data_IF_236497761450
#
_entry.id   IF_236497761450
#
_cell.length_a   1.000
_cell.length_b   1.000
_cell.length_c   1.000
_cell.angle_alpha   90.00
_cell.angle_beta   90.00
_cell.angle_gamma   90.00
#
_symmetry.space_group_name_H-M   'P 1'
#
loop_
_entity.id
_entity.type
_entity.pdbx_description
1 polymer ?
#
# COMPACT_ATOMS: atom_id res chain seq x y z
N UNK A 1 51.81 -0.41 29.97
CA UNK A 1 50.45 -0.16 30.18
C UNK A 1 50.08 1.06 29.24
N UNK A 2 49.09 0.96 28.27
CA UNK A 2 48.13 1.92 27.63
C UNK A 2 47.45 1.14 26.55
N UNK A 3 46.36 0.47 26.12
CA UNK A 3 45.37 1.12 26.66
C UNK A 3 44.24 1.21 25.27
N UNK A 4 43.90 0.10 24.64
CA UNK A 4 43.12 0.05 23.43
C UNK A 4 41.57 0.56 24.10
N UNK A 5 41.11 1.61 23.53
CA UNK A 5 40.27 2.33 23.98
C UNK A 5 39.16 1.91 22.98
N UNK A 6 38.66 0.64 23.16
CA UNK A 6 37.16 0.07 22.65
C UNK A 6 36.03 0.62 23.30
N UNK A 7 35.26 1.03 22.22
CA UNK A 7 34.25 1.37 22.46
C UNK A 7 33.26 0.29 23.40
N UNK A 8 32.80 1.58 24.31
CA UNK A 8 31.81 0.83 26.03
C UNK A 8 31.13 -0.47 24.88
N UNK A 9 31.30 -1.73 25.46
CA UNK A 9 30.27 -2.87 25.33
C UNK A 9 28.97 -2.44 25.22
N UNK A 10 28.32 -1.35 26.21
CA UNK A 10 26.88 -0.82 25.98
C UNK A 10 26.89 0.03 24.23
N UNK A 11 27.65 0.63 24.03
CA UNK A 11 27.84 1.66 23.02
C UNK A 11 28.21 0.52 21.84
N UNK A 12 28.69 -0.35 21.36
CA UNK A 12 28.69 -1.22 20.26
C UNK A 12 27.26 -2.18 20.49
N UNK A 13 26.97 -2.30 21.37
CA UNK A 13 25.84 -2.90 21.63
C UNK A 13 24.33 -2.11 20.80
N UNK A 14 24.50 -1.21 21.34
CA UNK A 14 23.51 0.63 21.16
C UNK A 14 23.37 0.78 19.30
N UNK A 15 24.75 0.42 18.74
CA UNK A 15 24.84 0.56 17.82
C UNK A 15 24.67 -0.32 16.77
N UNK A 16 24.98 -1.89 17.35
CA UNK A 16 24.40 -2.99 16.23
C UNK A 16 23.16 -3.05 16.86
N UNK A 17 22.08 -2.89 17.79
CA UNK A 17 20.66 -2.90 17.56
C UNK A 17 20.13 -1.65 17.09
N UNK A 18 20.61 -0.37 16.85
CA UNK A 18 20.32 0.44 16.19
C UNK A 18 20.30 0.25 14.42
N UNK A 19 21.69 -0.51 14.45
CA UNK A 19 21.90 -0.75 13.20
C UNK A 19 21.05 -1.55 12.06
N UNK A 20 20.52 -2.80 13.18
CA UNK A 20 19.97 -3.79 12.67
C UNK A 20 18.10 -2.92 12.81
N UNK A 21 17.73 -2.12 13.73
CA UNK A 21 16.70 -1.33 13.77
C UNK A 21 16.43 -0.84 12.51
N UNK A 22 17.57 -0.19 11.95
CA UNK A 22 18.20 0.78 10.82
C UNK A 22 17.59 0.15 9.53
N UNK A 23 18.04 -0.42 9.74
CA UNK A 23 17.90 -1.88 8.38
C UNK A 23 17.04 -2.46 8.26
N UNK A 24 16.57 -3.12 9.59
CA UNK A 24 15.08 -3.32 9.66
C UNK A 24 13.68 -2.53 8.90
N UNK A 25 14.38 -0.85 9.58
CA UNK A 25 13.42 0.18 9.48
C UNK A 25 13.63 0.93 7.46
N UNK A 26 15.00 0.76 7.16
CA UNK A 26 15.54 0.93 5.85
C UNK A 26 14.52 0.33 4.76
N UNK A 27 14.65 -1.45 4.95
CA UNK A 27 13.87 -1.77 4.02
C UNK A 27 12.19 -1.71 3.64
N UNK A 28 11.69 -1.16 4.69
CA UNK A 28 10.24 -0.81 4.81
C UNK A 28 9.82 0.52 4.41
N UNK A 29 10.34 1.47 3.65
CA UNK A 29 9.93 2.65 3.31
C UNK A 29 8.81 2.58 2.27
N UNK A 30 7.60 1.62 1.87
CA UNK A 30 6.67 1.42 1.58
C UNK A 30 5.26 1.07 2.69
N UNK A 31 5.08 2.22 2.90
CA UNK A 31 3.70 2.70 3.97
C UNK A 31 2.72 1.70 3.81
N UNK A 32 2.40 0.69 4.69
CA UNK A 32 1.55 -0.56 4.87
C UNK A 32 0.97 -0.55 3.10
N UNK A 33 1.55 -1.01 2.20
CA UNK A 33 1.39 -0.85 0.41
C UNK A 33 0.14 -1.88 1.04
N UNK A 34 -1.17 -1.71 0.36
CA UNK A 34 -2.46 -2.53 0.56
C UNK A 34 -1.61 -3.84 -0.51
N UNK A 35 -0.77 -4.90 0.42
CA UNK A 35 -0.14 -6.27 0.34
C UNK A 35 -0.80 -7.25 -0.15
N UNK A 36 -1.24 -7.78 -1.10
CA UNK A 36 -2.24 -8.58 -1.44
C UNK A 36 -3.59 -8.05 -1.62
N UNK A 37 -4.15 -6.87 -2.15
CA UNK A 37 -4.94 -6.70 -2.64
C UNK A 37 -4.79 -6.64 -4.06
N UNK A 38 -4.65 -8.13 -4.72
CA UNK A 38 -4.97 -8.45 -5.86
C UNK A 38 -5.64 -9.41 -6.13
N UNK A 39 -7.18 -9.28 -6.53
CA UNK A 39 -7.57 -10.71 -7.31
C UNK A 39 -8.37 -11.56 -6.01
N UNK A 40 -8.51 -11.62 -5.12
CA UNK A 40 -8.66 -13.05 -4.20
C UNK A 40 -9.99 -12.76 -3.05
N UNK A 41 -10.73 -11.38 -3.05
CA UNK A 41 -11.83 -11.32 -2.16
C UNK A 41 -13.10 -11.27 -2.53
N UNK A 42 -13.32 -12.10 -3.77
CA UNK A 42 -14.98 -12.37 -4.03
C UNK A 42 -15.75 -12.26 -2.96
N UNK A 43 -15.91 -12.81 -1.64
CA UNK A 43 -16.55 -12.83 -0.71
C UNK A 43 -16.15 -11.86 0.53
N UNK A 44 -17.23 -11.61 1.25
CA UNK A 44 -16.82 -10.90 2.69
C UNK A 44 -16.14 -11.56 3.84
N UNK A 45 -16.08 -12.54 3.32
CA UNK A 45 -15.09 -13.84 4.51
C UNK A 45 -13.15 -13.15 4.24
N UNK A 46 -13.17 -12.96 2.87
CA UNK A 46 -11.67 -12.76 2.00
C UNK A 46 -11.17 -11.59 3.01
N UNK A 47 -12.23 -10.61 3.02
CA UNK A 47 -12.18 -9.28 3.63
C UNK A 47 -11.62 -9.13 5.22
N UNK A 48 -12.27 -10.32 5.75
CA UNK A 48 -11.66 -10.40 7.17
C UNK A 48 -10.30 -10.97 7.40
N UNK A 49 -9.63 -11.75 6.40
CA UNK A 49 -8.55 -12.47 5.88
C UNK A 49 -7.76 -11.42 5.85
N UNK A 50 -7.86 -10.40 4.97
CA UNK A 50 -6.95 -8.88 4.22
C UNK A 50 -7.05 -8.42 5.29
N UNK A 51 -8.06 -7.64 6.30
CA UNK A 51 -8.15 -6.56 7.50
C UNK A 51 -7.04 -7.27 8.52
N UNK A 52 -7.00 -8.77 8.41
CA UNK A 52 -6.17 -9.54 9.46
C UNK A 52 -4.46 -9.45 8.83
N UNK A 53 -4.35 -9.75 7.87
CA UNK A 53 -3.37 -9.72 7.48
C UNK A 53 -2.36 -8.43 7.40
N UNK A 54 -3.27 -7.67 6.45
CA UNK A 54 -3.02 -5.81 6.91
C UNK A 54 -2.45 -5.40 8.06
N UNK A 55 -3.70 -5.63 8.72
CA UNK A 55 -2.90 -5.33 10.69
C UNK A 55 -1.51 -6.11 10.76
N UNK A 56 -1.26 -7.16 10.71
CA UNK A 56 0.02 -7.85 10.94
C UNK A 56 1.28 -7.91 10.25
N UNK A 57 0.74 -7.15 9.01
CA UNK A 57 1.86 -6.94 8.20
C UNK A 57 2.46 -5.25 8.14
N UNK A 58 1.58 -4.47 8.60
CA UNK A 58 1.75 -2.83 9.06
C UNK A 58 2.38 -2.47 10.03
N UNK A 59 3.77 -2.38 9.21
CA UNK A 59 4.52 -2.23 10.73
C UNK A 59 4.49 -0.57 11.64
N UNK A 60 3.93 0.47 10.69
CA UNK A 60 2.98 1.42 11.38
C UNK A 60 2.11 1.13 12.57
N UNK A 61 1.11 -0.02 12.46
CA UNK A 61 0.72 -0.31 13.29
C UNK A 61 0.76 -0.94 14.46
N UNK A 62 2.22 -2.05 14.02
CA UNK A 62 2.66 -2.92 15.10
C UNK A 62 3.65 -1.89 15.58
N UNK A 63 3.94 -1.30 15.28
CA UNK A 63 4.92 -0.13 16.22
C UNK A 63 4.40 1.01 17.37
N UNK A 64 2.89 1.19 16.64
CA UNK A 64 1.89 2.20 17.69
C UNK A 64 1.03 1.39 18.62
N UNK A 65 1.02 -0.20 18.33
CA UNK A 65 0.69 -1.34 18.92
C UNK A 65 1.49 -1.51 20.03
N UNK A 66 2.60 -1.72 19.63
CA UNK A 66 4.19 -2.23 20.65
C UNK A 66 4.35 -0.69 21.66
N UNK A 67 4.21 0.57 21.08
CA UNK A 67 4.26 1.44 22.04
C UNK A 67 3.27 1.50 22.78
N UNK A 68 2.10 1.33 22.83
CA UNK A 68 0.89 1.24 23.60
C UNK A 68 1.05 0.20 24.68
N UNK A 69 1.63 -1.23 24.14
CA UNK A 69 1.85 -2.00 24.76
C UNK A 69 2.64 -1.89 26.22
N UNK A 70 3.50 -1.15 25.84
CA UNK A 70 4.55 -0.73 26.24
C UNK A 70 4.61 0.34 27.82
N UNK A 71 3.57 1.14 27.29
CA UNK A 71 3.14 1.98 27.91
C UNK A 71 2.03 1.39 29.30
N UNK A 72 0.83 0.35 28.41
CA UNK A 72 -0.03 0.35 29.40
C UNK A 72 0.71 -0.74 30.02
N UNK A 73 1.67 -1.59 30.16
CA UNK A 73 2.22 -2.70 30.76
C UNK A 73 1.28 -3.66 31.82
N UNK A 74 0.11 -3.93 31.27
CA UNK A 74 -0.77 -4.32 31.95
C UNK A 74 -1.85 -5.10 29.96
N UNK A 75 -1.74 -6.26 29.77
CA UNK A 75 -3.00 -6.61 28.64
C UNK A 75 -3.67 -6.28 28.56
N UNK A 76 -4.84 -6.12 29.46
CA UNK A 76 -6.07 -5.85 29.52
C UNK A 76 -6.17 -4.45 29.29
N UNK A 77 -5.08 -3.20 29.94
CA UNK A 77 -5.02 -2.16 29.46
C UNK A 77 -4.57 -1.65 27.98
N UNK A 78 -3.99 -2.22 27.34
CA UNK A 78 -3.67 -2.16 26.08
C UNK A 78 -4.59 -2.58 24.87
N UNK A 79 -5.79 -4.05 25.47
CA UNK A 79 -6.66 -4.33 24.73
C UNK A 79 -7.74 -3.22 24.92
N UNK A 80 -7.93 -2.55 25.87
CA UNK A 80 -8.81 -1.27 26.15
C UNK A 80 -8.39 0.25 24.94
N UNK A 81 -7.16 -0.23 25.33
CA UNK A 81 -6.58 1.30 24.60
C UNK A 81 -6.73 1.22 22.51
N UNK A 82 -6.49 -0.05 22.27
CA UNK A 82 -6.00 -0.82 20.95
C UNK A 82 -7.91 -0.48 20.71
N UNK A 83 -8.60 -1.44 21.04
CA UNK A 83 -9.61 -1.59 20.64
C UNK A 83 -10.66 0.35 20.59
N UNK A 84 -9.87 1.13 21.38
CA UNK A 84 -10.15 2.12 21.29
C UNK A 84 -9.69 2.84 19.86
N UNK A 85 -8.59 2.83 19.60
CA UNK A 85 -8.34 3.12 18.58
C UNK A 85 -8.71 2.50 17.10
N UNK A 86 -8.88 0.89 17.14
CA UNK A 86 -9.80 0.24 16.18
C UNK A 86 -11.24 1.52 15.71
N UNK A 87 -11.68 1.58 17.32
CA UNK A 87 -13.16 1.94 17.24
C UNK A 87 -13.16 3.18 16.13
N UNK A 88 -12.10 4.05 16.98
CA UNK A 88 -11.74 5.59 15.57
C UNK A 88 -11.40 4.75 14.42
N UNK A 89 -10.22 4.28 13.87
CA UNK A 89 -10.23 3.88 12.52
C UNK A 89 -10.95 3.39 12.13
N UNK A 90 -11.98 2.36 12.64
CA UNK A 90 -13.34 1.97 11.87
C UNK A 90 -14.32 2.63 11.46
N UNK A 91 -15.03 4.13 12.42
CA UNK A 91 -15.97 4.82 12.23
C UNK A 91 -15.07 6.00 11.29
N UNK A 92 -14.09 6.07 11.00
CA UNK A 92 -13.66 6.94 9.94
C UNK A 92 -13.32 6.51 8.51
N UNK A 93 -12.86 5.52 8.66
CA UNK A 93 -12.75 4.16 7.51
C UNK A 93 -13.92 4.44 6.81
N UNK A 94 -15.52 3.92 7.54
CA UNK A 94 -16.68 3.71 7.41
C UNK A 94 -16.95 5.24 6.58
N UNK A 95 -16.78 6.20 7.48
CA UNK A 95 -17.40 7.75 6.92
C UNK A 95 -16.72 8.07 5.69
N UNK A 96 -15.59 8.10 5.69
CA UNK A 96 -14.69 9.22 4.40
C UNK A 96 -14.78 7.82 3.17
N UNK A 97 -15.01 6.35 3.48
CA UNK A 97 -15.57 5.73 2.16
C UNK A 97 -16.53 5.72 1.96
N UNK A 98 -17.37 5.93 2.48
CA UNK A 98 -19.15 6.27 2.08
C UNK A 98 -19.37 7.42 1.97
N UNK A 99 -18.53 8.30 2.15
CA UNK A 99 -18.83 9.90 1.55
C UNK A 99 -17.57 10.43 0.74
N UNK A 100 -16.80 9.23 0.54
CA UNK A 100 -15.72 9.76 -1.00
C UNK A 100 -14.90 10.41 -0.39
N UNK A 101 -14.58 10.72 0.72
CA UNK A 101 -13.58 11.75 1.13
C UNK A 101 -11.97 11.55 0.51
N UNK A 102 -11.45 12.21 -0.17
CA UNK A 102 -10.01 11.94 -0.95
C UNK A 102 -9.14 12.83 -0.29
N UNK A 103 -8.55 12.28 0.78
CA UNK A 103 -7.44 12.83 2.01
C UNK A 103 -6.19 12.73 1.00
N UNK A 104 -5.14 13.85 1.52
CA UNK A 104 -3.67 13.60 0.58
C UNK A 104 -3.22 11.98 1.51
N UNK A 105 -3.19 10.48 1.07
CA UNK A 105 -2.85 9.50 1.53
C UNK A 105 -1.03 9.93 2.78
N UNK A 106 -0.59 11.32 1.45
CA UNK A 106 0.99 11.04 2.26
C UNK A 106 0.93 11.82 3.65
N UNK A 107 0.52 12.72 3.81
CA UNK A 107 0.06 13.56 4.56
C UNK A 107 -0.48 12.75 6.31
N UNK A 108 -1.33 11.73 5.48
CA UNK A 108 -2.26 11.11 6.18
C UNK A 108 -0.91 10.24 7.07
N UNK A 109 -0.37 9.83 6.11
CA UNK A 109 0.94 8.65 6.47
C UNK A 109 2.15 9.56 7.46
N UNK A 110 2.26 10.73 7.03
CA UNK A 110 3.06 11.63 8.15
C UNK A 110 2.53 11.44 9.51
N UNK A 111 1.18 11.91 9.72
CA UNK A 111 0.59 11.94 11.50
C UNK A 111 0.82 10.77 11.43
N UNK A 112 0.33 9.55 10.81
CA UNK A 112 0.50 8.00 11.50
C UNK A 112 1.76 8.07 12.52
N UNK A 113 3.03 8.35 11.32
CA UNK A 113 4.48 8.17 11.84
C UNK A 113 4.45 9.23 12.82
N UNK A 114 3.83 10.39 13.25
CA UNK A 114 3.98 11.28 14.07
C UNK A 114 3.22 10.82 15.94
N UNK A 115 2.32 9.88 15.33
CA UNK A 115 1.64 9.03 16.55
C UNK A 115 2.74 8.36 17.35
N UNK A 116 3.46 7.47 16.31
CA UNK A 116 4.55 6.75 17.11
C UNK A 116 5.34 8.07 17.77
N UNK A 117 5.87 8.67 17.30
CA UNK A 117 6.38 9.51 18.07
C UNK A 117 5.96 9.87 19.42
N UNK A 118 4.58 10.39 19.30
CA UNK A 118 4.08 10.67 20.82
C UNK A 118 3.77 9.61 21.45
N UNK A 119 3.60 8.68 20.74
CA UNK A 119 3.36 7.51 22.08
C UNK A 119 4.90 7.34 22.49
N UNK A 120 5.94 6.86 21.56
CA UNK A 120 7.52 7.13 22.18
C UNK A 120 7.89 8.22 23.38
N UNK A 121 7.42 9.11 23.36
CA UNK A 121 7.91 10.18 24.25
C UNK A 121 6.91 10.22 25.52
N UNK A 122 5.53 10.10 25.16
CA UNK A 122 4.81 9.72 26.56
C UNK A 122 5.90 8.69 27.19
N UNK A 123 6.03 7.55 26.56
CA UNK A 123 6.64 6.57 27.24
C UNK A 123 8.04 7.34 27.78
N UNK A 124 8.75 7.52 27.12
CA UNK A 124 10.37 8.01 27.46
C UNK A 124 10.56 8.88 28.66
N UNK A 125 9.26 10.03 28.76
CA UNK A 125 8.71 10.84 30.04
C UNK A 125 8.62 9.60 31.20
N UNK A 126 7.36 8.88 30.91
CA UNK A 126 6.57 8.01 31.97
C UNK A 126 5.25 6.91 31.36
N UNK A 127 4.63 7.20 32.22
CA UNK A 127 3.33 6.76 31.79
C UNK A 127 2.37 7.52 32.24
N UNK A 128 1.18 7.77 31.29
CA UNK A 128 0.05 8.84 30.97
C UNK A 128 -0.18 9.04 32.99
N UNK A 129 -0.43 9.67 33.58
CA UNK A 129 -0.91 10.32 34.79
C UNK A 129 -2.46 10.07 34.69
N UNK A 130 -3.08 10.19 33.30
CA UNK A 130 -4.89 10.77 33.14
C UNK A 130 -5.05 9.76 31.88
N UNK A 131 -5.40 8.48 32.13
CA UNK A 131 -5.55 8.05 31.59
C UNK A 131 -6.72 8.40 30.09
N UNK A 132 -7.94 7.79 30.75
CA UNK A 132 -8.64 8.61 30.05
C UNK A 132 -8.61 9.92 28.72
N UNK A 133 -7.89 11.23 29.14
CA UNK A 133 -7.20 11.29 28.15
C UNK A 133 -6.50 10.93 27.16
N UNK A 134 -5.41 9.92 27.87
CA UNK A 134 -4.58 9.35 26.68
C UNK A 134 -5.77 8.77 25.95
N UNK A 135 -6.53 7.75 26.62
CA UNK A 135 -7.76 7.07 25.56
C UNK A 135 -8.17 7.83 24.35
N UNK A 136 -8.86 9.19 24.67
CA UNK A 136 -9.20 10.16 24.12
C UNK A 136 -8.08 10.85 22.59
N UNK A 137 -7.18 10.67 23.02
CA UNK A 137 -5.91 10.80 22.18
C UNK A 137 -6.11 9.32 21.08
N UNK A 138 -5.61 8.47 21.80
CA UNK A 138 -5.18 7.15 21.10
C UNK A 138 -6.85 7.00 20.05
N UNK A 139 -7.63 7.19 20.60
CA UNK A 139 -8.99 6.92 19.86
C UNK A 139 -8.79 7.99 18.58
N UNK A 140 -8.31 9.35 18.74
CA UNK A 140 -8.22 10.57 17.98
C UNK A 140 -6.84 10.14 16.74
N UNK A 141 -6.04 9.24 17.35
CA UNK A 141 -4.92 8.48 16.22
C UNK A 141 -5.60 7.44 15.30
N UNK A 142 -6.72 6.84 16.41
CA UNK A 142 -7.71 6.33 15.33
C UNK A 142 -7.88 6.48 14.52
N UNK A 143 -8.77 7.68 14.59
CA UNK A 143 -9.61 8.23 13.45
C UNK A 143 -9.03 8.62 12.16
N UNK A 144 -7.68 9.33 12.95
CA UNK A 144 -6.59 10.04 11.75
C UNK A 144 -6.59 9.07 11.17
N UNK A 145 -5.98 7.64 11.07
CA UNK A 145 -5.47 6.19 10.73
C UNK A 145 -6.37 5.78 9.72
N UNK A 146 -8.02 6.09 9.93
CA UNK A 146 -9.37 5.70 9.22
C UNK A 146 -8.75 6.20 7.94
N UNK A 147 -8.45 7.77 7.69
CA UNK A 147 -8.46 8.24 6.45
C UNK A 147 -7.80 7.82 5.30
N UNK A 148 -6.06 7.76 5.79
CA UNK A 148 -5.04 6.90 4.93
C UNK A 148 -5.90 6.14 4.31
N UNK A 149 -6.49 4.97 5.16
CA UNK A 149 -6.69 3.46 4.47
C UNK A 149 -8.15 4.12 3.74
N UNK A 150 -8.95 4.52 3.69
CA UNK A 150 -10.12 4.88 3.11
C UNK A 150 -9.63 5.55 1.70
N UNK A 151 -8.28 6.43 1.35
CA UNK A 151 -8.43 6.91 0.18
C UNK A 151 -7.77 6.01 -0.48
N UNK A 152 -7.17 4.88 0.33
CA UNK A 152 -6.52 3.52 -0.43
C UNK A 152 -7.61 2.48 -1.08
N UNK A 153 -8.39 2.33 -0.24
CA UNK A 153 -9.40 1.46 -0.53
C UNK A 153 -10.59 2.11 -1.68
N UNK A 154 -10.40 3.75 -1.91
CA UNK A 154 -11.34 4.31 -2.91
C UNK A 154 -10.33 4.35 -4.29
N UNK A 155 -8.84 3.84 -4.11
CA UNK A 155 -8.19 3.66 -5.44
C UNK A 155 -8.59 2.79 -6.09
N UNK A 156 -9.11 1.73 -5.23
CA UNK A 156 -9.34 -0.23 -5.40
C UNK A 156 -10.32 -0.26 -6.08
N UNK A 157 -10.85 0.81 -6.06
CA UNK A 157 -12.32 0.85 -7.13
C UNK A 157 -13.31 0.20 -6.59
N UNK A 158 -13.50 -0.64 -5.49
CA UNK A 158 -14.29 -1.49 -4.88
C UNK A 158 -15.82 -1.28 -5.24
N UNK A 159 -16.67 -2.55 -5.50
CA UNK A 159 -17.83 -2.34 -6.32
C UNK A 159 -18.48 -1.69 -5.01
N UNK A 160 -19.60 -1.01 -5.15
CA UNK A 160 -20.70 0.36 -4.37
C UNK A 160 -21.65 -1.61 -3.80
N UNK A 161 -22.05 -2.40 -4.52
CA UNK A 161 -22.46 -3.31 -3.88
C UNK A 161 -21.55 -4.08 -2.75
N UNK A 162 -21.97 -4.58 -1.64
CA UNK A 162 -21.82 -5.01 -0.52
C UNK A 162 -20.26 -4.10 0.17
N UNK A 163 -20.12 -2.99 -0.22
CA UNK A 163 -19.32 -2.16 0.22
C UNK A 163 -18.78 -1.87 1.51
N UNK A 164 -20.11 -1.83 2.58
CA UNK A 164 -20.15 -1.89 3.88
C UNK A 164 -20.27 -2.99 5.00
N UNK A 165 -20.89 -4.03 4.10
CA UNK A 165 -20.33 -5.18 4.63
C UNK A 165 -18.63 -5.70 4.46
N UNK A 166 -18.09 -5.28 3.42
CA UNK A 166 -16.96 -6.03 3.24
C UNK A 166 -15.67 -5.06 3.97
N UNK A 167 -15.94 -3.84 4.20
CA UNK A 167 -15.55 -2.89 5.21
C UNK A 167 -15.52 -3.29 6.19
N UNK A 168 -17.07 -3.57 7.00
CA UNK A 168 -17.17 -4.19 8.05
C UNK A 168 -16.27 -5.24 9.08
N UNK A 169 -16.26 -6.39 7.44
CA UNK A 169 -15.62 -7.61 7.95
C UNK A 169 -13.75 -7.26 7.81
N UNK A 170 -13.33 -6.41 6.65
CA UNK A 170 -11.88 -5.96 7.22
C UNK A 170 -11.81 -5.11 8.57
N UNK A 171 -12.69 -4.89 9.27
CA UNK A 171 -12.28 -4.11 10.51
C UNK A 171 -12.11 -5.21 11.36
N UNK A 172 -13.19 -6.35 11.24
CA UNK A 172 -12.91 -7.35 12.43
C UNK A 172 -11.93 -8.31 12.09
N UNK A 173 -11.38 -8.45 10.77
CA UNK A 173 -9.89 -8.98 10.33
C UNK A 173 -8.95 -7.85 11.50
N UNK A 174 -9.09 -6.77 11.09
CA UNK A 174 -7.88 -5.52 11.92
C UNK A 174 -7.68 -5.99 13.71
N UNK A 175 -9.12 -5.84 14.09
CA UNK A 175 -9.00 -6.17 15.88
C UNK A 175 -9.14 -7.44 16.01
N UNK A 176 -9.39 -8.07 15.05
CA UNK A 176 -8.64 -9.72 15.58
C UNK A 176 -7.25 -9.86 15.12
N UNK A 177 -6.33 -9.22 14.32
CA UNK A 177 -4.85 -9.02 14.18
C UNK A 177 -4.21 -7.96 15.53
N UNK A 178 -5.11 -7.12 15.63
CA UNK A 178 -4.61 -6.58 16.90
C UNK A 178 -4.80 -7.04 17.95
N UNK A 179 -5.43 -7.79 18.59
CA UNK A 179 -5.80 -8.65 19.72
C UNK A 179 -4.52 -9.64 19.65
N UNK A 180 -4.61 -10.14 18.62
CA UNK A 180 -3.15 -11.36 18.49
C UNK A 180 -2.10 -10.77 18.47
N UNK A 181 -1.72 -9.54 17.65
CA UNK A 181 -0.45 -8.51 18.20
C UNK A 181 -0.13 -8.33 19.30
N UNK A 182 -1.25 -7.67 20.23
CA UNK A 182 -1.13 -7.54 22.06
C UNK A 182 -0.37 -8.68 22.48
N UNK A 183 -1.19 -9.98 22.27
CA UNK A 183 -0.81 -11.34 23.50
C UNK A 183 0.37 -11.48 22.64
N UNK A 184 1.06 -11.48 21.61
CA UNK A 184 2.19 -11.45 21.06
C UNK A 184 2.83 -11.11 21.30
N UNK A 185 2.60 -9.73 21.64
CA UNK A 185 4.05 -8.32 22.52
C UNK A 185 4.33 -8.68 23.62
N UNK A 186 3.45 -9.29 24.35
CA UNK A 186 3.39 -9.44 25.95
C UNK A 186 4.26 -11.00 26.25
N UNK A 187 3.78 -11.77 25.41
CA UNK A 187 4.63 -12.96 25.59
C UNK A 187 6.23 -12.80 24.96
N UNK A 188 6.25 -12.29 24.47
CA UNK A 188 7.67 -12.03 23.72
C UNK A 188 8.32 -10.65 24.58
N UNK A 189 7.73 -9.97 24.70
CA UNK A 189 8.12 -9.01 26.04
C UNK A 189 8.82 -9.98 27.01
N UNK A 190 7.95 -11.22 27.99
CA UNK A 190 8.48 -11.92 28.98
C UNK A 190 9.45 -12.49 28.68
N UNK A 191 9.79 -13.24 27.62
CA UNK A 191 10.71 -14.26 27.03
C UNK A 191 11.69 -12.95 27.35
N UNK A 192 11.81 -11.65 26.27
CA UNK A 192 13.04 -11.13 26.18
C UNK A 192 13.73 -10.57 27.82
N UNK A 193 12.72 -10.52 28.38
CA UNK A 193 12.87 -9.67 29.73
C UNK A 193 14.11 -10.90 30.74
N UNK A 194 13.35 -12.56 30.20
CA UNK A 194 14.43 -13.35 30.98
C UNK A 194 15.60 -13.35 30.54
N UNK A 195 16.13 -13.19 28.96
CA UNK A 195 17.52 -13.13 28.84
C UNK A 195 18.05 -11.58 27.97
N UNK A 196 17.39 -10.95 28.24
CA UNK A 196 17.93 -9.41 28.05
C UNK A 196 17.66 -8.47 28.86
N UNK A 197 18.49 -8.41 29.99
CA UNK A 197 18.49 -7.69 31.30
C UNK A 197 18.43 -6.30 30.83
N UNK A 198 19.01 -5.40 29.82
CA UNK A 198 18.67 -4.05 29.16
C UNK A 198 17.23 -4.14 28.84
N UNK A 199 16.68 -4.89 28.00
CA UNK A 199 15.23 -5.12 28.21
C UNK A 199 14.45 -4.88 29.33
N UNK A 200 14.92 -4.21 30.45
CA UNK A 200 14.41 -3.60 31.76
C UNK A 200 14.22 -2.62 31.66
N UNK A 201 15.51 -1.74 30.81
CA UNK A 201 14.61 -0.38 30.92
C UNK A 201 14.00 0.38 29.84
N UNK A 202 13.03 0.69 30.18
CA UNK A 202 12.14 1.02 29.04
C UNK A 202 12.21 2.24 28.56
N UNK A 203 13.01 3.28 29.05
CA UNK A 203 13.65 4.54 27.98
C UNK A 203 14.15 4.05 26.52
N UNK A 204 15.28 3.10 27.06
CA UNK A 204 15.82 3.21 25.32
C UNK A 204 14.87 2.45 24.76
N UNK A 205 13.83 1.19 25.25
CA UNK A 205 12.76 0.85 24.16
C UNK A 205 12.16 2.17 23.21
N UNK A 206 11.43 3.00 23.96
CA UNK A 206 10.94 4.03 24.12
C UNK A 206 11.60 5.15 22.94
N UNK A 207 13.08 5.21 23.31
CA UNK A 207 14.16 6.14 22.19
C UNK A 207 14.00 5.36 20.74
N UNK A 208 13.34 4.32 20.59
CA UNK A 208 14.19 3.05 19.89
C UNK A 208 12.91 3.82 19.12
N UNK A 209 11.39 3.63 19.93
CA UNK A 209 10.38 4.01 19.00
C UNK A 209 10.04 5.58 18.46
N UNK A 210 10.45 6.36 19.06
CA UNK A 210 10.44 7.59 18.51
C UNK A 210 11.56 8.19 17.67
N UNK A 211 13.01 7.24 17.23
CA UNK A 211 13.54 7.19 16.39
C UNK A 211 12.89 6.64 15.41
N UNK A 212 12.42 5.83 15.18
CA UNK A 212 11.78 4.72 13.79
C UNK A 212 10.60 5.90 13.38
N UNK A 213 9.83 6.43 14.04
CA UNK A 213 8.78 7.08 14.05
C UNK A 213 9.36 8.31 13.27
N UNK A 214 10.33 9.17 13.87
CA UNK A 214 10.85 10.42 13.44
C UNK A 214 11.99 10.16 12.01
N UNK A 215 12.62 9.09 11.70
CA UNK A 215 12.81 8.24 10.50
C UNK A 215 11.91 8.06 9.54
N UNK A 216 10.96 7.56 9.82
CA UNK A 216 9.48 7.62 8.94
C UNK A 216 9.02 8.19 8.82
N UNK A 217 8.45 9.56 9.58
CA UNK A 217 8.22 10.87 8.75
C UNK A 217 9.46 11.45 8.32
N UNK A 218 10.50 11.55 8.84
CA UNK A 218 11.14 12.05 7.35
C UNK A 218 11.33 11.98 6.19
N UNK A 219 11.46 10.46 5.99
CA UNK A 219 11.35 9.38 4.87
C UNK A 219 10.08 9.92 4.05
N UNK A 220 9.00 9.90 4.70
CA UNK A 220 7.82 9.99 4.00
C UNK A 220 7.74 12.13 3.60
N UNK A 221 8.24 12.99 4.43
CA UNK A 221 7.74 14.16 4.29
C UNK A 221 8.85 14.33 2.99
N UNK A 222 10.33 13.94 2.90
CA UNK A 222 11.39 14.06 1.75
C UNK A 222 11.00 13.80 0.80
N UNK A 223 9.86 12.29 0.76
CA UNK A 223 9.82 11.97 -0.56
C UNK A 223 8.34 12.73 -0.92
N UNK A 224 7.46 13.43 -0.15
CA UNK A 224 6.39 13.69 -0.44
C UNK A 224 7.16 15.59 -0.83
N UNK A 225 7.70 15.84 -0.70
CA UNK A 225 8.99 17.38 -1.47
C UNK A 225 9.35 16.96 -2.20
N UNK A 226 10.37 16.04 -2.30
CA UNK A 226 11.24 15.14 -3.23
C UNK A 226 10.28 15.14 -4.24
N UNK A 227 9.57 14.24 -4.06
CA UNK A 227 8.73 13.95 -5.18
C UNK A 227 7.21 14.34 -5.08
N UNK A 228 7.10 15.87 -4.64
CA UNK A 228 6.59 16.60 -4.73
C UNK A 228 6.37 17.04 -6.47
N UNK A 229 5.74 17.11 -7.26
CA UNK A 229 5.74 17.87 -8.74
C UNK A 229 7.28 18.37 -9.29
N UNK A 230 7.70 17.61 -9.65
CA UNK A 230 8.34 17.26 -10.88
C UNK A 230 7.23 16.78 -12.23
N UNK A 231 7.32 17.26 -12.90
CA UNK A 231 6.65 17.16 -14.09
C UNK A 231 7.25 16.84 -15.33
N UNK A 232 8.39 16.27 -14.66
CA UNK A 232 9.52 15.49 -15.35
C UNK A 232 9.37 13.99 -15.39
N UNK A 233 8.36 13.49 -16.80
CA UNK A 233 8.49 12.17 -16.83
C UNK A 233 9.31 11.57 -16.21
N UNK A 234 8.91 9.97 -15.18
CA UNK A 234 9.79 9.21 -14.78
C UNK A 234 10.88 8.64 -15.70
N UNK A 235 11.88 8.22 -15.69
CA UNK A 235 12.93 8.20 -16.78
C UNK A 235 12.11 6.85 -17.73
N UNK A 236 11.56 7.70 -18.83
CA UNK A 236 10.69 7.25 -19.80
C UNK A 236 12.32 5.72 -20.63
N UNK A 237 11.54 4.65 -20.50
CA UNK A 237 12.40 3.41 -21.02
C UNK A 237 11.96 3.44 -23.12
N UNK A 238 12.83 3.99 -23.46
CA UNK A 238 12.85 3.85 -24.95
C UNK A 238 12.13 2.79 -25.51
N UNK A 239 11.30 2.55 -26.60
CA UNK A 239 10.66 0.84 -26.90
C UNK A 239 10.32 1.69 -28.47
N UNK A 240 11.71 1.45 -29.52
CA UNK A 240 10.90 1.94 -31.06
C UNK A 240 10.71 3.58 -30.59
N UNK A 241 9.14 3.80 -31.53
CA UNK A 241 8.78 5.13 -31.43
C UNK A 241 8.28 5.24 -30.52
N UNK A 242 8.07 4.63 -29.23
CA UNK A 242 6.71 4.52 -28.15
C UNK A 242 8.49 4.46 -26.80
N UNK A 243 7.36 5.40 -25.67
CA UNK A 243 7.79 5.54 -24.68
C UNK A 243 7.50 4.82 -23.41
N UNK A 244 8.00 4.14 -22.35
CA UNK A 244 7.40 2.92 -21.76
C UNK A 244 7.83 3.95 -20.52
N UNK A 245 6.90 4.35 -19.32
CA UNK A 245 6.10 4.90 -18.16
C UNK A 245 5.62 4.10 -16.85
N UNK A 246 5.78 4.17 -15.61
CA UNK A 246 5.31 3.37 -14.58
C UNK A 246 3.31 4.03 -15.19
N UNK A 247 2.81 2.81 -15.00
CA UNK A 247 0.86 3.48 -14.98
C UNK A 247 0.65 4.05 -14.03
N UNK A 248 0.46 5.19 -14.64
CA UNK A 248 -0.51 6.31 -13.75
C UNK A 248 -1.97 6.47 -13.80
N UNK A 249 -2.97 5.29 -14.92
CA UNK A 249 -3.97 5.06 -15.64
C UNK A 249 -4.58 4.30 -14.43
N UNK A 250 -6.00 4.64 -14.30
CA UNK A 250 -6.57 3.81 -13.13
C UNK A 250 -7.59 3.13 -14.36
N UNK A 251 -8.16 2.12 -14.09
CA UNK A 251 -9.00 1.31 -14.45
C UNK A 251 -10.22 0.76 -13.30
N UNK A 252 -11.19 0.93 -13.56
CA UNK A 252 -12.40 0.23 -12.89
C UNK A 252 -12.55 -1.59 -12.67
N UNK A 253 -12.08 -2.11 -11.44
CA UNK A 253 -11.73 -2.81 -11.55
C UNK A 253 -12.97 -3.90 -11.41
N UNK A 254 -14.34 -3.54 -11.63
CA UNK A 254 -15.57 -4.75 -11.25
C UNK A 254 -15.89 -4.98 -12.47
N UNK A 255 -15.92 -4.84 -13.79
CA UNK A 255 -16.23 -5.70 -14.91
C UNK A 255 -15.90 -7.19 -14.86
N UNK A 256 -16.91 -7.52 -16.05
CA UNK A 256 -16.42 -8.66 -16.10
C UNK A 256 -15.24 -8.73 -17.17
N UNK A 257 -15.15 -10.46 -17.94
CA UNK A 257 -14.06 -10.97 -19.29
C UNK A 257 -14.98 -9.75 -20.05
N UNK A 258 -13.84 -8.98 -21.08
CA UNK A 258 -14.39 -8.62 -21.95
C UNK A 258 -14.64 -9.77 -23.15
N UNK A 259 -16.18 -9.87 -23.72
CA UNK A 259 -16.47 -10.67 -24.46
C UNK A 259 -16.08 -10.63 -25.92
N UNK A 260 -15.19 -10.26 -26.24
CA UNK A 260 -14.38 -10.23 -27.40
C UNK A 260 -12.84 -9.57 -27.09
N UNK A 261 -11.91 -9.66 -27.81
CA UNK A 261 -10.27 -9.27 -27.66
C UNK A 261 -10.12 -7.89 -28.39
N UNK A 262 -10.96 -7.39 -29.36
CA UNK A 262 -10.44 -6.09 -30.64
C UNK A 262 -12.34 -5.85 -30.01
N UNK A 263 -12.35 -4.72 -29.70
CA UNK A 263 -13.48 -3.73 -30.30
C UNK A 263 -13.18 -2.17 -31.64
N UNK A 264 -14.15 -2.50 -32.30
CA UNK A 264 -13.88 -1.23 -33.29
C UNK A 264 -14.27 0.14 -32.79
N UNK A 265 -13.71 0.58 -33.86
CA UNK A 265 -13.74 2.57 -33.65
C UNK A 265 -15.21 3.21 -33.38
N UNK A 266 -16.78 1.95 -33.46
CA UNK A 266 -17.72 2.42 -33.72
C UNK A 266 -18.36 1.54 -32.29
N UNK A 267 -17.74 1.11 -31.75
CA UNK A 267 -17.80 0.44 -30.60
C UNK A 267 -17.46 1.05 -29.25
N UNK A 268 -18.41 0.72 -28.35
CA UNK A 268 -18.04 1.01 -26.80
C UNK A 268 -17.31 0.07 -26.26
N UNK A 269 -15.71 0.72 -26.24
CA UNK A 269 -14.85 -0.55 -25.15
C UNK A 269 -15.29 -0.45 -23.56
N UNK A 270 -15.41 -1.51 -22.93
CA UNK A 270 -15.73 -1.83 -21.68
C UNK A 270 -14.86 -1.57 -21.21
N UNK A 271 -14.56 -0.31 -20.49
CA UNK A 271 -13.41 0.05 -19.81
C UNK A 271 -13.11 -0.95 -18.19
N UNK A 272 -14.40 -0.83 -17.78
CA UNK A 272 -14.48 -1.59 -16.72
C UNK A 272 -13.89 -3.40 -16.92
N UNK A 273 -14.99 -3.37 -17.74
CA UNK A 273 -13.87 -5.19 -18.08
C UNK A 273 -12.50 -5.06 -18.37
N UNK A 274 -11.97 -3.88 -18.91
CA UNK A 274 -10.38 -4.08 -19.26
C UNK A 274 -9.64 -3.77 -17.88
N UNK A 275 -10.52 -3.06 -16.72
CA UNK A 275 -9.93 -2.86 -15.60
C UNK A 275 -9.60 -4.34 -14.86
N UNK A 276 -10.48 -5.13 -14.68
CA UNK A 276 -10.52 -6.38 -14.44
C UNK A 276 -9.67 -7.54 -14.91
N UNK A 277 -9.33 -7.34 -16.24
CA UNK A 277 -8.73 -8.39 -16.95
C UNK A 277 -6.74 -7.99 -16.82
N UNK A 278 -6.78 -6.49 -16.64
CA UNK A 278 -5.23 -5.96 -16.10
C UNK A 278 -5.26 -6.73 -15.14
N UNK A 279 -6.03 -7.35 -13.86
CA UNK A 279 -5.84 -7.73 -12.75
C UNK A 279 -5.27 -9.53 -12.87
N UNK A 280 -5.67 -9.67 -13.91
CA UNK A 280 -5.83 -11.52 -14.44
C UNK A 280 -4.16 -10.98 -15.31
N UNK A 281 -3.42 -9.91 -15.34
CA UNK A 281 -2.46 -10.19 -16.41
C UNK A 281 -2.31 -9.50 -17.71
N UNK A 282 -3.62 -8.95 -18.18
CA UNK A 282 -3.54 -8.82 -19.73
C UNK A 282 -2.98 -7.72 -19.80
N UNK A 283 -2.94 -7.46 -21.25
CA UNK A 283 -2.43 -6.33 -21.82
C UNK A 283 -3.28 -5.48 -22.41
N UNK A 284 -4.09 -4.43 -21.91
CA UNK A 284 -4.93 -3.75 -22.55
C UNK A 284 -4.66 -2.34 -23.50
N UNK A 285 -5.18 -2.46 -24.91
CA UNK A 285 -4.26 -1.81 -25.81
C UNK A 285 -5.67 -0.66 -26.51
N UNK A 286 -5.30 0.43 -26.45
CA UNK A 286 -6.54 1.68 -26.59
C UNK A 286 -5.36 2.43 -27.88
N UNK A 287 -6.52 2.59 -28.84
CA UNK A 287 -6.14 3.56 -30.12
C UNK A 287 -7.22 4.31 -30.54
N UNK A 288 -6.77 5.73 -31.20
CA UNK A 288 -7.92 6.57 -31.59
C UNK A 288 -8.43 6.19 -33.03
N UNK A 289 -10.32 6.00 -32.40
CA UNK A 289 -11.11 6.20 -33.19
C UNK A 289 -10.94 6.54 -34.62
N UNK A 290 -10.23 7.43 -35.06
CA UNK A 290 -9.83 7.90 -36.51
C UNK A 290 -8.65 7.32 -36.96
N UNK A 291 -8.22 6.17 -36.37
CA UNK A 291 -7.23 5.78 -36.63
C UNK A 291 -6.83 5.35 -38.52
N UNK A 292 -5.95 5.31 -39.54
CA UNK A 292 -6.12 4.89 -40.88
C UNK A 292 -6.65 3.46 -40.76
N UNK A 293 -7.58 2.54 -41.67
CA UNK A 293 -8.02 1.31 -42.11
C UNK A 293 -6.64 0.32 -41.99
N UNK A 294 -5.45 0.67 -42.47
CA UNK A 294 -4.56 -0.09 -43.04
C UNK A 294 -3.87 -0.30 -41.43
N UNK A 295 -3.58 0.71 -40.50
CA UNK A 295 -3.12 0.39 -39.43
C UNK A 295 -4.13 -0.27 -38.57
N UNK A 296 -5.79 -0.03 -38.46
CA UNK A 296 -6.54 -0.78 -37.80
C UNK A 296 -6.43 -2.31 -37.98
N UNK A 297 -5.78 -2.61 -39.12
CA UNK A 297 -6.10 -3.88 -39.73
C UNK A 297 -4.84 -4.50 -39.05
N UNK A 298 -3.61 -3.62 -38.81
CA UNK A 298 -2.90 -4.65 -38.36
C UNK A 298 -2.60 -4.48 -36.88
N UNK A 299 -3.39 -3.64 -35.96
CA UNK A 299 -3.40 -3.56 -34.93
C UNK A 299 -4.49 -4.59 -34.07
N UNK A 300 -5.93 -4.96 -35.04
CA UNK A 300 -6.75 -5.59 -34.84
C UNK A 300 -5.32 -6.92 -35.22
N UNK A 301 -4.74 -7.61 -36.04
CA UNK A 301 -3.93 -8.43 -36.59
C UNK A 301 -2.92 -9.00 -34.87
N UNK A 302 -2.32 -8.06 -35.09
CA UNK A 302 -1.88 -7.80 -33.24
C UNK A 302 -2.79 -8.65 -32.13
N UNK A 303 -3.87 -8.01 -31.56
CA UNK A 303 -4.68 -8.28 -30.78
C UNK A 303 -5.39 -9.63 -30.86
N UNK A 304 -5.97 -9.89 -31.97
CA UNK A 304 -6.72 -10.84 -32.37
C UNK A 304 -5.67 -12.45 -33.17
N UNK A 305 -5.00 -11.70 -33.13
CA UNK A 305 -3.92 -13.09 -33.75
C UNK A 305 -2.95 -14.34 -32.80
N UNK A 306 -1.95 -14.76 -33.48
CA UNK A 306 -1.85 -15.81 -32.75
C UNK A 306 -0.36 -15.17 -31.50
N UNK A 307 -0.45 -14.10 -31.62
CA UNK A 307 0.25 -12.93 -31.09
C UNK A 307 -0.52 -12.52 -30.01
N UNK A 308 -1.66 -12.61 -29.86
CA UNK A 308 -3.01 -11.59 -29.27
C UNK A 308 -3.28 -12.35 -27.79
N UNK A 309 -2.65 -13.62 -27.72
CA UNK A 309 -2.98 -13.88 -26.54
C UNK A 309 -2.92 -13.06 -24.95
N UNK A 310 -4.13 -13.01 -24.23
CA UNK A 310 -4.25 -11.93 -23.33
C UNK A 310 -3.73 -10.56 -23.99
N UNK A 311 -4.26 -10.61 -24.53
CA UNK A 311 -4.24 -9.07 -25.20
C UNK A 311 -5.64 -8.54 -25.23
N UNK A 312 -6.31 -7.39 -24.73
CA UNK A 312 -7.39 -7.20 -25.52
C UNK A 312 -7.30 -5.77 -25.77
N UNK A 313 -8.44 -4.47 -26.88
CA UNK A 313 -8.40 -3.46 -27.26
C UNK A 313 -9.06 -3.22 -27.67
N UNK A 314 -9.30 -1.54 -27.46
CA UNK A 314 -10.60 -0.93 -27.83
C UNK A 314 -10.46 0.61 -28.22
N UNK A 315 -11.05 1.49 -28.98
CA UNK A 315 -11.02 2.71 -29.25
C UNK A 315 -11.01 3.74 -27.75
N UNK A 316 -10.21 4.90 -28.10
CA UNK A 316 -10.56 5.86 -26.85
C UNK A 316 -10.66 7.12 -27.52
N UNK A 317 -11.26 7.69 -27.48
CA UNK A 317 -12.12 8.80 -28.27
C UNK A 317 -11.05 9.95 -27.53
N UNK A 318 -10.70 10.21 -26.30
CA UNK A 318 -10.12 10.74 -24.98
C UNK A 318 -8.45 10.73 -25.57
N UNK A 319 -7.94 9.87 -25.77
CA UNK A 319 -6.56 9.61 -26.19
C UNK A 319 -5.97 10.31 -27.18
N UNK A 320 -4.91 11.32 -26.64
CA UNK A 320 -4.25 12.14 -28.02
C UNK A 320 -3.08 11.80 -28.40
N UNK A 321 -2.45 10.37 -28.14
CA UNK A 321 -1.55 9.33 -28.68
C UNK A 321 -1.97 8.19 -29.53
N UNK A 322 -1.44 7.78 -30.45
CA UNK A 322 -2.21 7.04 -31.37
C UNK A 322 -2.27 5.72 -30.98
N UNK A 323 -1.43 5.17 -30.63
CA UNK A 323 -1.06 3.88 -29.73
C UNK A 323 -1.08 4.11 -28.04
N UNK A 324 -1.60 3.17 -27.34
CA UNK A 324 -1.55 3.10 -25.72
C UNK A 324 -1.66 1.83 -25.54
N UNK A 325 -0.46 1.27 -24.58
CA UNK A 325 -0.90 0.05 -24.33
C UNK A 325 -0.57 0.18 -22.80
N UNK A 326 -1.11 -0.79 -21.71
CA UNK A 326 -0.86 -0.96 -20.38
C UNK A 326 -1.46 -2.09 -20.06
N UNK A 327 -0.32 -2.55 -18.53
CA UNK A 327 -0.40 -3.70 -17.75
C UNK A 327 -0.28 -3.63 -16.76
N UNK A 328 -0.65 -4.20 -16.03
CA UNK A 328 -0.74 -4.07 -14.56
C UNK A 328 0.45 -2.78 -13.43
N UNK A 329 1.26 -2.07 -14.24
CA UNK A 329 2.48 -2.10 -13.79
C UNK A 329 3.23 -0.49 -14.74
N UNK A 330 2.82 -0.78 -15.75
CA UNK A 330 3.60 -0.34 -16.71
C UNK A 330 2.30 0.28 -17.93
N UNK A 331 2.65 1.60 -18.39
CA UNK A 331 2.06 2.01 -19.66
C UNK A 331 3.11 2.14 -20.69
N UNK A 332 2.80 2.13 -22.01
CA UNK A 332 3.26 2.14 -23.04
C UNK A 332 2.58 3.21 -24.05
N UNK A 333 3.67 4.56 -24.67
CA UNK A 333 2.79 5.13 -25.16
C UNK A 333 3.23 5.72 -26.44
N UNK A 334 2.68 5.69 -27.57
CA UNK A 334 3.14 5.80 -29.06
C UNK A 334 2.62 6.90 -29.86
N UNK A 335 3.50 8.12 -30.16
CA UNK A 335 3.40 9.43 -30.98
C UNK A 335 2.95 8.56 -32.27
N UNK A 336 3.33 7.82 -33.08
CA UNK A 336 3.50 7.00 -34.33
C UNK A 336 3.16 5.82 -33.94
N UNK A 337 2.49 5.26 -35.14
CA UNK A 337 1.93 3.74 -35.37
C UNK A 337 3.17 2.74 -34.91
N UNK A 338 3.48 2.34 -33.68
CA UNK A 338 4.21 0.95 -34.06
C UNK A 338 4.22 -0.33 -33.11
N UNK A 339 3.18 -1.27 -34.00
CA UNK A 339 2.78 -2.50 -33.13
C UNK A 339 4.11 -2.96 -32.88
N UNK A 340 5.25 -3.17 -33.89
CA UNK A 340 6.66 -3.88 -32.93
C UNK A 340 6.89 -3.67 -31.58
N UNK A 341 7.01 -2.11 -31.21
CA UNK A 341 7.02 -1.76 -29.69
C UNK A 341 5.75 -2.21 -28.82
N UNK A 342 4.75 -2.49 -29.15
CA UNK A 342 3.68 -3.19 -28.26
C UNK A 342 3.98 -4.41 -28.39
N UNK A 343 4.61 -5.19 -29.56
CA UNK A 343 4.98 -6.73 -28.95
C UNK A 343 6.07 -6.43 -28.28
N UNK A 344 6.99 -5.86 -28.16
CA UNK A 344 7.97 -6.09 -26.81
C UNK A 344 7.64 -5.75 -25.70
N UNK A 345 6.75 -4.76 -25.43
CA UNK A 345 6.41 -4.20 -24.44
C UNK A 345 5.26 -5.30 -23.93
N UNK A 346 4.96 -5.84 -24.48
CA UNK A 346 3.86 -7.55 -24.16
C UNK A 346 5.02 -8.50 -23.79
N UNK A 347 5.98 -9.08 -24.75
CA UNK A 347 7.22 -9.89 -24.59
C UNK A 347 7.88 -9.81 -22.94
N UNK A 348 7.69 -8.46 -22.92
CA UNK A 348 8.79 -8.11 -21.71
C UNK A 348 7.40 -8.10 -20.29
N UNK A 349 6.60 -7.66 -20.37
CA UNK A 349 5.46 -7.94 -19.42
C UNK A 349 5.42 -10.12 -19.12
N UNK A 350 5.23 -10.17 -20.26
CA UNK A 350 5.14 -12.22 -19.98
C UNK A 350 6.10 -12.85 -19.17
N UNK A 351 7.31 -11.83 -19.94
CA UNK A 351 8.38 -12.86 -19.07
C UNK A 351 8.42 -12.87 -17.56
N UNK A 352 8.15 -11.30 -16.82
CA UNK A 352 7.61 -11.13 -15.23
C UNK A 352 6.72 -12.29 -14.59
N UNK A 353 7.50 -12.79 -13.66
CA UNK A 353 6.42 -13.65 -12.74
C UNK A 353 4.99 -12.72 -12.33
N UNK A 354 5.11 -11.65 -12.11
CA UNK A 354 4.20 -11.00 -11.71
C UNK A 354 2.65 -10.86 -12.88
N UNK A 355 2.51 -11.11 -13.95
CA UNK A 355 2.30 -11.44 -14.83
C UNK A 355 1.16 -12.77 -15.24
N UNK A 356 1.36 -13.50 -14.11
CA UNK A 356 0.78 -14.65 -14.15
C UNK A 356 -0.46 -14.36 -13.33
N UNK A 357 -1.58 -14.93 -13.99
CA UNK A 357 -2.83 -15.46 -12.79
C UNK A 357 -2.45 -15.56 -11.86
N UNK A 358 -2.90 -15.48 -9.85
CA UNK A 358 -2.79 -15.82 -9.04
C UNK A 358 -3.71 -17.38 -8.99
N UNK A 359 -2.78 -18.38 -8.98
CA UNK A 359 -3.51 -19.63 -9.10
C UNK A 359 -4.25 -20.48 -7.90
#
# INVERSE_FOLDING_TARGET
MSGRGGLPVLVRRCVVVGAVFAALVGGVAQPASAHGIGGGGETVADFVWLGFTHMLFGWDHLLFVGGVVLLAGQVKRAAKLISLFALGHSTTLIIATLAEWRINAVLVDVVIALSVVFVGVVGFIGRPQRWRWFAVVVLGFGLIHGLGLSTRLQDLGLPSDGLIPRVLAFNVGVELGQLLAVVAMFMIGDVLRGYITWAKAPRFTNVGLVAAGLVTASILVVGAVVGGEDDTPAPTAALGSCQVRERTETYQGYGGHPKKDFYEPDEDAPVADFGHVLGDGYVVVHYQPTMPADQLTQLREFVTGAEGSRVVGGADAQQTETLKAVNAYQTVVCQDFDVPALIEFKKAWFADPRSRPVD
#
